data_IF_029173743329
#
_entry.id   IF_029173743329
#
_cell.length_a   1.000
_cell.length_b   1.000
_cell.length_c   1.000
_cell.angle_alpha   90.00
_cell.angle_beta   90.00
_cell.angle_gamma   90.00
#
_symmetry.space_group_name_H-M   'P 1'
#
loop_
_entity.id
_entity.type
_entity.pdbx_description
1 polymer ?
#
# COMPACT_ATOMS: atom_id res chain seq x y z
N UNK A 1 2.12 -20.13 -10.11
CA UNK A 1 3.41 -19.61 -10.31
C UNK A 1 3.40 -18.66 -8.80
N UNK A 2 4.45 -18.78 -7.66
CA UNK A 2 4.60 -17.97 -6.89
C UNK A 2 5.35 -16.81 -7.31
N UNK A 3 5.32 -15.37 -7.18
CA UNK A 3 6.29 -14.38 -6.93
C UNK A 3 6.32 -14.07 -5.52
N UNK A 4 7.65 -14.06 -5.39
CA UNK A 4 8.46 -13.45 -4.36
C UNK A 4 7.55 -11.84 -3.95
N UNK A 5 8.16 -11.54 -2.47
CA UNK A 5 6.90 -10.74 -2.11
C UNK A 5 8.00 -10.10 -0.99
N UNK A 6 7.85 -8.65 -0.59
CA UNK A 6 8.68 -8.33 0.60
C UNK A 6 8.15 -8.54 1.54
N UNK A 7 7.14 -8.95 1.95
CA UNK A 7 6.63 -9.51 2.97
C UNK A 7 7.57 -11.05 3.52
N UNK A 8 6.91 -11.81 2.39
CA UNK A 8 8.04 -13.19 2.82
C UNK A 8 9.38 -13.33 3.53
N UNK A 9 10.37 -12.28 3.21
CA UNK A 9 11.47 -12.36 4.07
C UNK A 9 11.14 -11.76 5.74
N UNK A 10 10.34 -10.59 5.84
CA UNK A 10 9.76 -10.60 7.22
C UNK A 10 9.12 -11.99 8.18
N UNK A 11 8.08 -12.45 7.10
CA UNK A 11 7.39 -13.61 7.49
C UNK A 11 8.83 -14.48 7.81
N UNK A 12 9.85 -14.96 7.10
CA UNK A 12 10.79 -16.09 7.62
C UNK A 12 11.54 -15.56 8.37
N UNK A 13 12.08 -14.21 8.29
CA UNK A 13 12.65 -13.46 9.82
C UNK A 13 11.90 -13.32 11.31
N UNK A 14 10.24 -13.66 11.25
CA UNK A 14 9.56 -13.75 12.20
C UNK A 14 9.57 -15.16 12.32
N UNK A 15 9.26 -16.26 11.62
CA UNK A 15 9.08 -17.67 11.69
C UNK A 15 10.70 -18.29 12.81
N UNK A 16 11.66 -17.23 12.38
CA UNK A 16 12.92 -17.75 13.05
C UNK A 16 13.48 -17.36 14.38
N UNK A 17 12.52 -16.12 14.51
CA UNK A 17 12.31 -15.85 16.12
C UNK A 17 12.29 -16.65 17.62
N UNK A 18 13.29 -17.28 18.13
CA UNK A 18 13.15 -17.91 19.39
C UNK A 18 11.92 -17.53 20.50
N UNK A 19 11.12 -16.10 20.72
CA UNK A 19 10.40 -15.69 21.11
C UNK A 19 9.97 -14.93 19.96
N UNK A 20 8.32 -15.18 20.00
CA UNK A 20 7.52 -14.85 18.85
C UNK A 20 6.12 -14.81 19.38
N UNK A 21 5.36 -13.64 18.29
CA UNK A 21 4.14 -13.26 19.44
C UNK A 21 3.38 -14.10 17.63
N UNK A 22 2.23 -14.34 17.63
CA UNK A 22 1.19 -14.54 16.67
C UNK A 22 1.69 -13.31 15.53
N UNK A 23 1.44 -13.75 14.38
CA UNK A 23 1.59 -12.59 13.13
C UNK A 23 -0.46 -12.82 13.50
N UNK A 24 -1.08 -11.22 12.81
CA UNK A 24 -2.11 -10.70 12.15
C UNK A 24 -1.70 -10.02 11.16
N UNK A 25 -1.64 -10.83 9.91
CA UNK A 25 -1.65 -10.10 8.39
C UNK A 25 -2.63 -9.75 8.13
N UNK A 26 -2.51 -8.24 7.89
CA UNK A 26 -3.53 -7.19 7.56
C UNK A 26 -3.32 -6.91 6.48
N UNK A 27 -4.24 -6.02 5.33
CA UNK A 27 -4.23 -5.87 3.93
C UNK A 27 -5.30 -5.40 3.30
N UNK A 28 -5.32 -4.91 1.87
CA UNK A 28 -6.53 -5.28 1.44
C UNK A 28 -7.03 -6.68 0.53
N UNK A 29 -7.91 -6.79 0.29
CA UNK A 29 -8.78 -8.37 -0.12
C UNK A 29 -7.82 -8.23 -1.66
N UNK A 30 -7.36 -9.33 -2.04
CA UNK A 30 -6.76 -9.62 -3.26
C UNK A 30 -5.20 -9.20 -3.21
N UNK A 31 -4.45 -9.12 -2.57
CA UNK A 31 -3.22 -8.50 -2.34
C UNK A 31 -2.28 -9.71 -2.11
N UNK A 32 -2.45 -10.69 -1.95
CA UNK A 32 -1.98 -12.06 -1.86
C UNK A 32 -2.03 -12.50 -0.37
N UNK A 33 -2.20 -11.86 0.82
CA UNK A 33 -2.06 -13.01 2.41
C UNK A 33 -1.52 -14.08 2.66
N UNK A 34 -2.96 -14.81 1.96
CA UNK A 34 -3.09 -16.36 2.02
C UNK A 34 -2.33 -17.45 1.38
N UNK A 35 -1.76 -16.36 -0.10
CA UNK A 35 -0.80 -17.46 -0.80
C UNK A 35 0.90 -17.14 -0.31
N UNK A 36 0.90 -16.28 0.34
CA UNK A 36 2.20 -15.71 1.27
C UNK A 36 2.20 -16.23 2.43
N UNK A 37 1.15 -17.00 3.20
CA UNK A 37 1.65 -17.80 4.46
C UNK A 37 1.42 -18.61 3.80
N UNK A 38 1.00 -19.45 2.63
CA UNK A 38 0.97 -20.61 2.12
C UNK A 38 2.52 -21.10 2.18
N UNK A 39 3.02 -20.13 1.26
CA UNK A 39 4.78 -20.12 0.59
C UNK A 39 5.30 -20.32 1.88
N UNK A 40 5.03 -19.25 2.89
CA UNK A 40 5.69 -19.69 4.27
C UNK A 40 5.54 -20.94 4.69
N UNK A 41 4.41 -21.55 4.24
CA UNK A 41 4.27 -23.38 5.18
C UNK A 41 5.13 -24.11 4.34
N UNK A 42 5.49 -23.88 3.09
CA UNK A 42 6.53 -25.17 2.32
C UNK A 42 7.50 -25.44 3.44
N UNK A 43 8.26 -24.37 4.45
CA UNK A 43 9.17 -24.72 5.49
C UNK A 43 8.80 -24.92 6.03
N UNK A 44 7.86 -25.45 6.66
CA UNK A 44 7.48 -26.64 7.84
C UNK A 44 7.22 -27.75 7.48
N UNK A 45 7.54 -28.54 8.54
CA UNK A 45 7.40 -30.22 8.17
C UNK A 45 5.47 -30.55 8.36
N UNK A 46 5.09 -29.57 9.12
CA UNK A 46 3.15 -29.55 8.91
C UNK A 46 2.66 -28.06 8.71
N UNK A 47 2.12 -27.97 7.45
CA UNK A 47 1.16 -27.00 7.25
C UNK A 47 -0.05 -26.72 7.59
N UNK A 48 -1.03 -26.46 8.52
CA UNK A 48 -2.53 -26.79 8.84
C UNK A 48 -3.28 -24.90 8.62
N UNK A 49 -3.81 -25.27 7.68
CA UNK A 49 -4.46 -23.82 7.06
C UNK A 49 -6.24 -24.44 7.73
N UNK A 50 -6.77 -22.87 8.21
CA UNK A 50 -8.25 -23.24 8.82
C UNK A 50 -8.73 -21.96 8.24
N UNK A 51 -9.79 -22.30 7.19
CA UNK A 51 -10.44 -20.85 6.36
C UNK A 51 -12.15 -20.89 7.40
N UNK A 52 -12.02 -19.75 7.99
CA UNK A 52 -13.20 -19.62 8.76
C UNK A 52 -14.35 -19.27 8.10
N UNK A 53 -14.38 -18.69 6.71
CA UNK A 53 -15.55 -18.79 5.70
C UNK A 53 -15.91 -19.48 5.01
N UNK A 54 -14.96 -20.97 4.86
CA UNK A 54 -14.90 -21.87 4.28
C UNK A 54 -15.65 -22.98 5.45
N UNK A 55 -15.44 -22.85 6.47
CA UNK A 55 -15.34 -24.12 7.53
C UNK A 55 -15.55 -23.24 8.50
N UNK A 56 -17.24 -22.75 8.42
CA UNK A 56 -17.69 -22.04 9.94
C UNK A 56 -17.83 -23.10 11.19
N UNK A 57 -17.87 -24.53 11.27
CA UNK A 57 -17.30 -25.29 11.73
C UNK A 57 -16.55 -25.29 12.96
N UNK A 58 -14.94 -24.78 12.27
CA UNK A 58 -14.36 -24.38 13.41
C UNK A 58 -14.01 -23.39 14.54
N UNK A 59 -15.35 -22.27 14.05
CA UNK A 59 -15.60 -21.46 15.22
C UNK A 59 -16.20 -21.69 16.29
N UNK A 60 -17.15 -22.99 16.43
CA UNK A 60 -17.55 -23.26 17.42
C UNK A 60 -16.59 -23.97 18.33
N UNK A 61 -15.51 -24.13 17.74
CA UNK A 61 -14.42 -24.39 19.07
C UNK A 61 -14.28 -23.21 20.17
N UNK A 62 -14.48 -22.11 19.13
CA UNK A 62 -13.69 -20.46 20.33
C UNK A 62 -15.08 -20.02 20.93
N UNK A 63 -16.20 -20.73 20.94
CA UNK A 63 -17.52 -20.23 21.39
C UNK A 63 -17.90 -20.21 22.80
N UNK A 64 -17.02 -21.51 22.93
CA UNK A 64 -17.52 -21.88 24.56
C UNK A 64 -15.89 -21.36 25.31
N UNK A 65 -14.56 -21.15 24.82
CA UNK A 65 -13.83 -20.58 25.76
C UNK A 65 -13.05 -20.35 25.14
N UNK A 66 -11.72 -19.70 25.16
CA UNK A 66 -10.83 -19.17 24.94
C UNK A 66 -9.35 -19.68 24.92
N UNK A 67 -9.27 -20.97 25.67
CA UNK A 67 -8.24 -22.14 26.03
C UNK A 67 -8.25 -22.56 24.81
N UNK A 68 -6.94 -22.62 24.29
CA UNK A 68 -5.95 -23.15 22.96
C UNK A 68 -5.70 -24.65 23.55
N UNK A 69 -4.76 -24.47 24.52
CA UNK A 69 -4.74 -26.00 25.01
C UNK A 69 -5.66 -27.15 24.42
N UNK A 70 -7.13 -26.68 24.83
CA UNK A 70 -8.24 -27.37 24.32
C UNK A 70 -8.50 -26.97 23.05
N UNK A 71 -8.13 -25.88 22.16
CA UNK A 71 -8.28 -26.10 20.92
C UNK A 71 -7.77 -26.67 19.69
N UNK A 72 -6.43 -26.05 20.14
CA UNK A 72 -5.57 -26.73 19.18
C UNK A 72 -5.58 -28.56 19.49
N UNK A 73 -5.75 -29.06 20.36
CA UNK A 73 -6.02 -30.52 19.99
C UNK A 73 -7.84 -30.92 19.10
N UNK A 74 -8.26 -30.28 19.33
CA UNK A 74 -9.78 -30.10 18.92
C UNK A 74 -9.63 -29.98 17.19
N UNK A 75 -8.66 -28.97 16.91
CA UNK A 75 -8.45 -28.34 15.28
C UNK A 75 -7.50 -29.89 14.69
N UNK A 76 -6.13 -30.28 15.32
CA UNK A 76 -5.20 -31.30 14.91
C UNK A 76 -6.75 -32.70 14.63
N UNK A 77 -7.99 -33.41 15.36
CA UNK A 77 -8.54 -34.04 15.34
C UNK A 77 -9.20 -33.53 14.11
N UNK A 78 -9.76 -32.49 13.71
CA UNK A 78 -10.90 -32.03 12.87
C UNK A 78 -10.33 -32.34 11.43
N UNK A 79 -8.96 -31.82 11.27
CA UNK A 79 -8.44 -31.58 9.77
C UNK A 79 -7.77 -32.78 9.96
N UNK A 80 -7.70 -33.78 10.55
CA UNK A 80 -6.77 -34.96 10.30
C UNK A 80 -5.18 -34.65 10.47
N UNK A 81 -4.83 -33.61 11.15
CA UNK A 81 -2.85 -33.32 10.88
C UNK A 81 -2.83 -32.91 12.05
N UNK A 82 -1.45 -33.23 12.35
CA UNK A 82 -0.52 -32.87 13.80
C UNK A 82 -0.17 -31.52 14.13
N UNK A 83 -0.38 -30.52 15.18
CA UNK A 83 -0.13 -29.53 15.57
C UNK A 83 0.41 -29.59 16.43
N UNK A 84 1.97 -29.11 16.22
CA UNK A 84 3.14 -29.52 16.72
C UNK A 84 3.96 -28.28 16.94
N UNK A 85 4.27 -27.98 18.47
CA UNK A 85 4.95 -26.52 18.95
C UNK A 85 6.29 -26.57 17.94
N UNK A 86 6.59 -25.84 17.51
CA UNK A 86 8.27 -25.44 16.23
C UNK A 86 8.12 -26.65 14.56
N UNK A 87 7.25 -27.26 14.70
CA UNK A 87 6.98 -27.98 13.10
C UNK A 87 6.15 -27.67 12.48
N UNK A 88 4.82 -26.72 13.39
CA UNK A 88 3.54 -26.47 12.44
C UNK A 88 3.26 -25.40 12.74
N UNK A 89 3.00 -24.93 11.46
CA UNK A 89 2.25 -23.65 10.90
C UNK A 89 1.23 -24.11 11.07
N UNK A 90 0.39 -22.91 11.83
CA UNK A 90 -0.87 -22.60 12.20
C UNK A 90 -1.63 -21.51 11.45
N UNK A 91 -2.40 -21.73 10.27
CA UNK A 91 -3.10 -20.58 9.16
C UNK A 91 -4.08 -20.96 9.55
N UNK A 92 -4.92 -19.50 10.07
CA UNK A 92 -6.37 -18.97 10.32
C UNK A 92 -6.95 -17.97 9.56
N UNK A 93 -7.08 -18.60 8.22
CA UNK A 93 -7.46 -17.64 7.30
C UNK A 93 -8.99 -16.86 7.56
N UNK A 94 -9.59 -16.11 6.80
CA UNK A 94 -10.78 -14.84 7.29
C UNK A 94 -11.26 -14.72 8.52
N UNK A 95 -10.35 -14.92 9.59
CA UNK A 95 -10.33 -14.66 10.84
C UNK A 95 -11.03 -13.97 11.25
N UNK A 96 -11.69 -13.08 10.29
CA UNK A 96 -12.67 -11.74 10.66
C UNK A 96 -14.12 -12.59 11.01
N UNK A 97 -14.07 -13.48 10.58
CA UNK A 97 -15.80 -14.10 10.71
C UNK A 97 -15.66 -14.78 12.36
N UNK A 98 -14.60 -14.76 13.07
CA UNK A 98 -14.91 -14.97 14.54
C UNK A 98 -14.39 -13.91 15.80
N UNK A 99 -14.93 -12.83 16.11
CA UNK A 99 -14.24 -12.40 17.34
C UNK A 99 -13.44 -13.06 18.40
N UNK A 100 -14.05 -14.28 18.59
CA UNK A 100 -13.86 -15.31 19.49
C UNK A 100 -12.30 -15.82 19.38
N UNK A 101 -12.34 -15.72 17.74
CA UNK A 101 -10.93 -16.71 16.88
C UNK A 101 -9.96 -15.61 17.14
N UNK A 102 -9.84 -14.11 16.97
CA UNK A 102 -9.14 -12.65 17.18
C UNK A 102 -8.94 -12.42 18.26
N UNK A 103 -9.61 -12.77 19.56
CA UNK A 103 -9.27 -12.83 21.10
C UNK A 103 -8.61 -14.13 21.40
N UNK A 104 -8.83 -15.14 20.68
CA UNK A 104 -7.89 -16.08 21.14
C UNK A 104 -6.38 -16.34 20.72
N UNK A 105 -5.84 -15.26 19.19
CA UNK A 105 -4.10 -15.23 19.14
C UNK A 105 -3.50 -14.29 20.53
N UNK A 106 -4.32 -13.36 21.58
CA UNK A 106 -3.53 -13.67 22.81
C UNK A 106 -3.51 -14.80 23.29
N UNK A 107 -3.99 -15.97 23.41
CA UNK A 107 -3.84 -17.15 24.36
C UNK A 107 -2.99 -18.00 24.00
N UNK A 108 -2.61 -18.39 22.17
CA UNK A 108 -1.44 -18.33 21.21
C UNK A 108 -0.03 -18.24 22.51
N UNK A 109 -0.46 -16.84 22.13
CA UNK A 109 1.40 -16.03 22.86
C UNK A 109 1.63 -16.70 24.21
N UNK A 110 0.36 -16.84 25.44
CA UNK A 110 0.64 -16.61 26.62
C UNK A 110 0.69 -18.45 26.67
N UNK A 111 -0.40 -19.43 26.11
CA UNK A 111 -0.11 -20.51 26.83
C UNK A 111 0.92 -21.42 25.43
N UNK A 112 0.56 -21.49 24.65
CA UNK A 112 1.69 -22.51 23.72
C UNK A 112 2.58 -20.83 22.48
N UNK A 113 3.38 -20.38 23.09
CA UNK A 113 4.41 -19.30 22.57
C UNK A 113 5.39 -20.48 21.76
N UNK A 114 5.12 -21.97 21.69
CA UNK A 114 6.63 -22.48 21.00
C UNK A 114 5.41 -22.84 19.30
N UNK A 115 4.03 -22.44 19.72
CA UNK A 115 3.64 -22.81 18.07
C UNK A 115 3.82 -21.70 17.43
N UNK A 116 3.50 -22.04 16.05
CA UNK A 116 3.76 -20.38 14.50
C UNK A 116 2.48 -20.36 14.54
N UNK A 117 1.45 -19.38 14.31
CA UNK A 117 0.33 -18.76 14.37
C UNK A 117 0.30 -17.76 13.40
N UNK A 118 -0.57 -17.78 12.12
CA UNK A 118 -0.37 -16.63 11.54
C UNK A 118 -1.89 -16.85 11.27
N UNK A 119 -2.44 -15.43 11.56
CA UNK A 119 -3.94 -15.31 10.89
C UNK A 119 -4.41 -14.07 9.96
N UNK A 120 -4.75 -14.34 8.87
CA UNK A 120 -4.99 -13.30 7.80
C UNK A 120 -6.27 -12.96 8.02
N UNK A 121 -6.91 -11.85 7.57
CA UNK A 121 -8.36 -11.45 7.16
C UNK A 121 -8.60 -9.71 6.27
N UNK A 122 -9.14 -9.74 5.62
CA UNK A 122 -8.99 -9.04 4.63
C UNK A 122 -10.13 -7.03 5.44
N UNK A 123 -10.62 -7.39 6.18
CA UNK A 123 -11.81 -6.62 6.97
C UNK A 123 -11.74 -6.60 8.84
N UNK A 124 -10.63 -6.59 9.18
CA UNK A 124 -9.98 -6.75 10.32
C UNK A 124 -10.12 -5.57 11.12
N UNK A 125 -10.31 -4.46 10.48
CA UNK A 125 -10.26 -3.25 11.10
C UNK A 125 -11.86 -2.94 11.75
N UNK A 126 -12.68 -3.52 10.83
CA UNK A 126 -14.50 -3.34 11.44
C UNK A 126 -14.59 -3.82 12.38
N UNK A 127 -13.79 -5.35 13.05
CA UNK A 127 -14.20 -6.49 13.47
C UNK A 127 -13.21 -5.73 15.19
N UNK A 128 -12.48 -5.02 14.99
CA UNK A 128 -11.63 -4.43 16.05
C UNK A 128 -12.35 -3.11 16.77
N UNK A 129 -13.40 -2.07 15.91
CA UNK A 129 -14.32 -1.50 16.72
C UNK A 129 -15.36 -2.03 17.91
N UNK A 130 -15.57 -3.41 17.37
CA UNK A 130 -16.31 -4.31 18.50
C UNK A 130 -15.65 -4.85 19.02
N UNK A 131 -14.59 -5.38 19.66
CA UNK A 131 -13.85 -6.00 20.25
C UNK A 131 -13.31 -5.25 21.26
N UNK A 132 -13.65 -5.32 22.44
CA UNK A 132 -13.36 -4.75 23.90
C UNK A 132 -11.73 -4.34 24.15
N UNK A 133 -11.47 -5.71 24.17
CA UNK A 133 -10.10 -5.44 24.58
C UNK A 133 -9.27 -6.36 23.64
N UNK A 134 -8.48 -6.03 22.09
CA UNK A 134 -7.93 -6.32 21.14
C UNK A 134 -6.40 -6.98 22.05
N UNK A 135 -5.88 -8.09 22.02
CA UNK A 135 -4.24 -8.43 22.80
C UNK A 135 -3.32 -7.68 22.74
N UNK A 136 -3.43 -6.18 23.31
CA UNK A 136 -2.53 -5.45 23.71
C UNK A 136 -1.22 -6.03 23.77
N UNK A 137 0.24 -5.93 23.08
CA UNK A 137 1.50 -6.50 22.77
C UNK A 137 1.88 -7.89 22.85
N UNK A 138 0.33 -8.59 22.68
CA UNK A 138 0.42 -10.07 22.90
C UNK A 138 0.65 -10.55 20.87
N UNK A 139 -0.34 -9.86 20.24
CA UNK A 139 -0.02 -9.91 18.49
C UNK A 139 0.95 -8.85 17.82
N UNK A 140 1.47 -9.48 16.59
CA UNK A 140 2.41 -9.03 15.78
C UNK A 140 1.33 -8.64 14.92
N UNK A 141 1.25 -7.18 14.32
CA UNK A 141 0.55 -7.19 12.97
C UNK A 141 1.37 -6.85 12.10
N UNK A 142 1.37 -7.29 11.08
CA UNK A 142 2.30 -7.24 9.88
C UNK A 142 0.90 -6.45 8.37
N UNK A 143 1.59 -5.68 7.53
CA UNK A 143 1.02 -5.25 6.71
C UNK A 143 1.49 -4.95 5.44
N UNK A 144 0.67 -5.86 4.72
CA UNK A 144 1.04 -6.01 3.14
C UNK A 144 0.13 -5.28 2.48
N UNK A 145 0.58 -4.81 1.43
CA UNK A 145 0.14 -3.94 0.04
C UNK A 145 0.29 -4.52 -1.19
N UNK A 146 -0.65 -4.21 -2.29
CA UNK A 146 -0.10 -4.58 -3.73
C UNK A 146 1.57 -4.87 -3.66
N UNK A 147 1.93 -5.10 -5.04
CA UNK A 147 3.29 -5.48 -5.24
C UNK A 147 3.65 -4.03 -5.62
N UNK A 148 5.15 -3.71 -5.43
CA UNK A 148 5.88 -2.81 -5.38
C UNK A 148 5.69 -2.87 -7.01
N UNK A 149 6.92 -2.17 -7.47
CA UNK A 149 7.52 -1.72 -8.46
C UNK A 149 8.87 -2.98 -9.02
N UNK A 150 9.20 -2.99 -7.81
CA UNK A 150 10.46 -4.16 -7.78
C UNK A 150 9.86 -5.78 -8.14
N UNK A 151 8.85 -5.95 -7.14
CA UNK A 151 8.21 -7.07 -6.97
C UNK A 151 7.77 -7.35 -8.47
N UNK A 152 7.16 -6.12 -9.31
CA UNK A 152 6.84 -6.35 -10.75
C UNK A 152 7.84 -6.09 -11.51
N UNK A 153 9.48 -6.04 -11.46
CA UNK A 153 10.24 -6.54 -12.34
C UNK A 153 10.58 -7.95 -12.03
N UNK A 154 10.87 -8.36 -10.86
CA UNK A 154 11.10 -9.64 -10.73
C UNK A 154 10.67 -10.65 -11.33
N UNK A 155 8.81 -10.16 -11.26
CA UNK A 155 7.88 -11.30 -11.71
C UNK A 155 7.78 -11.26 -13.31
N UNK A 156 8.11 -10.14 -14.25
CA UNK A 156 8.96 -9.59 -15.06
C UNK A 156 9.86 -10.43 -15.87
N UNK A 157 10.66 -11.35 -14.92
CA UNK A 157 12.01 -11.51 -15.41
C UNK A 157 12.92 -10.41 -15.53
N UNK A 158 13.11 -9.51 -14.98
CA UNK A 158 13.81 -9.05 -15.36
C UNK A 158 14.64 -8.44 -13.98
N UNK A 159 15.23 -9.06 -13.63
CA UNK A 159 16.49 -9.50 -12.01
C UNK A 159 17.49 -8.50 -12.17
N UNK A 160 17.95 -8.82 -13.51
CA UNK A 160 19.66 -7.95 -13.94
C UNK A 160 19.10 -6.44 -14.22
N UNK A 161 18.37 -5.97 -14.41
CA UNK A 161 17.97 -4.73 -14.28
C UNK A 161 17.83 -3.97 -13.17
N UNK A 162 16.83 -4.83 -12.00
CA UNK A 162 17.00 -4.43 -10.54
C UNK A 162 18.00 -4.44 -9.86
N UNK A 163 19.18 -4.99 -10.63
CA UNK A 163 20.19 -5.32 -9.47
C UNK A 163 21.10 -3.82 -10.26
N UNK A 164 20.86 -3.48 -11.48
CA UNK A 164 21.62 -2.55 -11.96
C UNK A 164 21.05 -1.12 -11.71
N UNK A 165 20.05 -1.19 -11.52
CA UNK A 165 19.53 0.06 -10.94
C UNK A 165 19.56 0.64 -9.99
N UNK A 166 19.98 -1.06 -8.64
CA UNK A 166 20.27 -0.68 -7.00
C UNK A 166 21.56 -0.28 -7.00
N UNK A 167 22.20 -0.32 -7.74
CA UNK A 167 23.90 -0.12 -8.19
C UNK A 167 24.07 1.21 -7.95
N UNK A 168 22.96 2.02 -8.95
CA UNK A 168 22.86 3.24 -9.63
C UNK A 168 22.61 4.21 -8.30
N UNK A 169 22.60 5.59 -8.14
CA UNK A 169 22.77 6.74 -7.65
C UNK A 169 23.41 8.28 -8.42
N UNK A 170 23.00 8.97 -7.64
CA UNK A 170 23.23 10.59 -8.18
C UNK A 170 24.97 10.54 -8.61
N UNK A 171 26.09 10.31 -7.94
CA UNK A 171 27.06 10.31 -8.29
C UNK A 171 27.50 9.69 -9.77
N UNK A 172 26.83 7.64 -9.98
CA UNK A 172 26.66 7.27 -11.28
C UNK A 172 25.60 6.49 -11.47
N UNK A 173 24.92 7.66 -12.04
CA UNK A 173 23.44 6.98 -12.88
C UNK A 173 23.80 6.06 -13.72
N UNK A 174 22.35 5.64 -14.39
CA UNK A 174 22.41 4.29 -14.99
C UNK A 174 22.72 5.05 -16.64
N UNK A 175 23.22 4.08 -17.31
CA UNK A 175 23.18 4.46 -18.97
C UNK A 175 21.65 4.24 -19.49
N UNK A 176 21.91 5.55 -20.31
CA UNK A 176 20.87 5.70 -20.75
C UNK A 176 19.75 4.59 -21.57
N UNK A 177 20.22 3.70 -22.10
CA UNK A 177 19.59 2.53 -22.74
C UNK A 177 18.88 1.28 -21.08
N UNK A 178 19.60 1.51 -20.20
CA UNK A 178 18.84 0.93 -19.05
C UNK A 178 17.72 2.26 -18.26
N UNK A 179 18.52 3.22 -18.06
CA UNK A 179 17.18 4.02 -18.05
C UNK A 179 15.82 4.45 -18.73
N UNK A 180 15.89 4.20 -19.86
CA UNK A 180 15.18 4.45 -20.68
C UNK A 180 14.15 3.32 -20.93
N UNK A 181 14.74 1.92 -20.44
CA UNK A 181 13.97 0.49 -20.39
C UNK A 181 13.00 0.72 -19.23
N UNK A 182 13.93 1.15 -17.64
CA UNK A 182 13.06 1.34 -17.11
C UNK A 182 11.92 2.27 -16.51
N UNK A 183 12.20 3.28 -17.28
CA UNK A 183 11.16 4.20 -17.92
C UNK A 183 9.74 3.70 -18.71
N UNK A 184 10.28 2.56 -19.71
CA UNK A 184 9.16 2.46 -20.02
C UNK A 184 8.13 1.05 -19.55
N UNK A 185 9.21 0.01 -18.23
CA UNK A 185 8.52 -0.46 -17.44
C UNK A 185 7.81 -0.20 -16.34
N UNK A 186 8.41 1.29 -15.77
CA UNK A 186 7.03 1.53 -14.64
C UNK A 186 6.03 2.83 -15.37
N UNK A 187 6.17 3.33 -16.36
CA UNK A 187 4.97 3.57 -17.32
C UNK A 187 3.50 2.29 -17.23
N UNK A 188 4.37 0.90 -17.69
CA UNK A 188 3.18 -0.45 -18.08
C UNK A 188 2.97 -0.51 -16.61
N UNK A 189 4.07 -0.66 -15.53
CA UNK A 189 3.40 -1.03 -14.24
C UNK A 189 2.27 -0.29 -13.68
N UNK A 190 2.62 1.28 -14.01
CA UNK A 190 1.02 2.33 -13.77
C UNK A 190 -0.11 1.93 -14.19
N UNK A 191 0.00 1.15 -15.48
CA UNK A 191 -1.24 0.62 -15.64
C UNK A 191 -1.63 -0.59 -14.95
N UNK A 192 -0.78 -1.50 -15.24
CA UNK A 192 -0.96 -3.19 -14.85
C UNK A 192 -1.62 -2.81 -13.41
N UNK A 193 -0.78 -2.04 -12.99
CA UNK A 193 -0.64 -1.53 -11.16
C UNK A 193 -0.44 -3.24 -10.21
N UNK A 194 -0.33 -2.89 -9.38
CA UNK A 194 0.42 -4.11 -8.36
C UNK A 194 -0.49 -4.94 -7.72
N UNK A 195 -1.64 -5.41 -7.99
CA UNK A 195 -2.43 -6.25 -7.84
C UNK A 195 -1.62 -7.61 -8.19
N UNK A 196 -1.72 -8.65 -7.49
CA UNK A 196 -0.89 -9.55 -7.92
C UNK A 196 -1.29 -10.58 -9.17
N UNK A 197 -2.20 -10.35 -9.02
CA UNK A 197 -3.89 -11.47 -10.60
C UNK A 197 -3.21 -10.85 -11.98
N UNK A 198 -3.11 -9.13 -11.85
CA UNK A 198 -3.25 -8.43 -12.19
C UNK A 198 -1.66 -8.49 -13.33
N UNK A 199 -0.69 -8.47 -12.03
CA UNK A 199 0.94 -8.74 -12.72
C UNK A 199 0.99 -10.05 -13.05
N UNK A 200 0.40 -11.01 -12.55
CA UNK A 200 0.88 -12.32 -12.73
C UNK A 200 0.00 -12.71 -14.58
N UNK A 201 -1.07 -11.88 -15.03
CA UNK A 201 -1.73 -12.23 -16.22
C UNK A 201 -0.42 -11.05 -17.10
N UNK A 202 -0.36 -9.93 -16.82
CA UNK A 202 0.72 -9.29 -17.29
C UNK A 202 2.29 -9.89 -17.32
N UNK A 203 2.65 -10.91 -16.86
CA UNK A 203 3.97 -11.34 -16.41
C UNK A 203 3.81 -12.83 -17.62
N UNK A 204 2.52 -12.96 -17.73
CA UNK A 204 2.34 -14.55 -18.54
C UNK A 204 1.94 -14.22 -19.96
N UNK A 205 1.21 -13.58 -20.29
CA UNK A 205 0.45 -12.42 -21.54
C UNK A 205 0.92 -11.53 -22.13
N UNK A 206 1.69 -10.44 -21.98
CA UNK A 206 2.03 -9.53 -22.00
C UNK A 206 0.75 -8.67 -22.74
N UNK A 207 -0.50 -9.13 -22.18
CA UNK A 207 -1.55 -8.68 -22.92
C UNK A 207 -2.88 -7.83 -21.96
N UNK A 208 -2.31 -6.08 -22.10
CA UNK A 208 -3.11 -5.53 -20.72
C UNK A 208 -4.73 -5.21 -21.23
N UNK A 209 -5.28 -6.10 -21.83
CA UNK A 209 -6.77 -6.13 -22.28
C UNK A 209 -6.89 -7.55 -21.17
N UNK A 210 -6.38 -8.22 -21.00
CA UNK A 210 -6.41 -9.30 -20.08
C UNK A 210 -6.21 -8.59 -18.34
N UNK A 211 -5.55 -7.76 -18.89
CA UNK A 211 -5.00 -7.00 -17.09
C UNK A 211 -6.57 -6.63 -16.56
N UNK A 212 -6.88 -5.75 -17.31
CA UNK A 212 -8.05 -5.33 -17.48
C UNK A 212 -9.56 -5.96 -17.06
N UNK A 213 -9.46 -6.87 -17.61
CA UNK A 213 -10.39 -7.96 -17.41
C UNK A 213 -10.49 -8.41 -15.65
N UNK A 214 -9.05 -8.63 -15.15
CA UNK A 214 -8.56 -9.04 -14.07
C UNK A 214 -8.92 -7.76 -12.70
N UNK A 215 -8.60 -6.41 -13.17
CA UNK A 215 -9.35 -5.16 -12.62
C UNK A 215 -10.27 -5.49 -12.33
N UNK A 216 -11.39 -4.95 -13.63
CA UNK A 216 -12.90 -5.15 -13.53
C UNK A 216 -13.61 -6.35 -12.13
N UNK A 217 -12.80 -7.45 -12.46
CA UNK A 217 -13.27 -8.55 -11.60
C UNK A 217 -13.08 -8.14 -10.07
N UNK A 218 -11.70 -7.60 -9.75
CA UNK A 218 -11.12 -7.01 -8.24
C UNK A 218 -12.01 -5.99 -7.81
N UNK A 219 -12.21 -4.56 -8.83
CA UNK A 219 -13.44 -3.99 -8.39
C UNK A 219 -14.60 -4.57 -8.40
N UNK A 220 -15.29 -5.10 -9.13
CA UNK A 220 -16.64 -6.14 -9.14
C UNK A 220 -16.59 -6.71 -7.52
N UNK A 221 -15.81 -7.22 -7.09
CA UNK A 221 -15.62 -7.90 -6.30
C UNK A 221 -15.43 -7.11 -4.87
N UNK A 222 -14.84 -5.99 -4.75
CA UNK A 222 -14.77 -5.06 -3.21
C UNK A 222 -16.36 -4.61 -3.53
N UNK A 223 -17.13 -4.05 -4.32
CA UNK A 223 -18.59 -3.21 -4.68
C UNK A 223 -19.18 -4.96 -4.28
N UNK A 224 -19.28 -6.12 -4.73
CA UNK A 224 -20.28 -6.73 -3.80
C UNK A 224 -19.71 -7.70 -2.05
N UNK A 225 -18.84 -6.79 -1.94
CA UNK A 225 -18.39 -7.15 -0.25
C UNK A 225 -19.21 -5.77 0.60
N UNK A 226 -19.34 -4.58 -0.22
CA UNK A 226 -19.85 -3.40 0.46
C UNK A 226 -21.20 -3.80 1.56
N UNK A 227 -21.92 -4.50 0.46
CA UNK A 227 -23.52 -4.85 1.05
C UNK A 227 -23.52 -5.47 2.74
N UNK A 228 -22.41 -6.29 2.81
CA UNK A 228 -21.69 -6.85 4.40
C UNK A 228 -21.49 -5.33 5.15
N UNK A 229 -21.00 -4.39 5.15
CA UNK A 229 -21.53 -3.10 5.99
C UNK A 229 -22.76 -2.32 5.44
N UNK A 230 -23.97 -2.55 4.91
CA UNK A 230 -24.99 -2.20 5.17
C UNK A 230 -26.03 -1.55 6.30
N UNK A 231 -25.36 -2.18 7.19
CA UNK A 231 -25.71 -2.20 8.93
C UNK A 231 -24.81 -0.52 8.97
N UNK A 232 -23.66 -0.14 8.80
CA UNK A 232 -23.01 0.81 9.18
C UNK A 232 -23.21 1.74 8.34
N UNK A 233 -23.20 1.73 6.93
CA UNK A 233 -23.43 2.88 5.89
C UNK A 233 -23.90 1.94 4.51
N UNK A 234 -24.74 3.03 3.80
CA UNK A 234 -25.66 2.30 2.50
C UNK A 234 -23.96 1.75 1.50
N UNK A 235 -24.27 0.95 1.17
CA UNK A 235 -22.83 0.09 -0.20
C UNK A 235 -22.85 1.25 -1.23
N UNK A 236 -24.10 2.09 -1.89
CA UNK A 236 -24.42 2.45 -3.04
C UNK A 236 -23.26 4.05 -2.56
N UNK A 237 -23.42 4.30 -1.12
CA UNK A 237 -22.71 5.24 -0.78
C UNK A 237 -20.82 5.28 -1.24
N UNK A 238 -20.59 3.62 -0.56
CA UNK A 238 -19.10 3.21 -0.42
C UNK A 238 -18.59 3.54 -2.17
N UNK A 239 -19.52 3.13 -2.83
CA UNK A 239 -19.21 2.75 -4.31
C UNK A 239 -18.88 4.38 -5.08
N UNK A 240 -19.71 5.38 -4.26
CA UNK A 240 -19.94 7.01 -4.97
C UNK A 240 -18.68 7.20 -4.14
N UNK A 241 -18.21 6.96 -2.93
CA UNK A 241 -17.22 7.42 -2.15
C UNK A 241 -15.81 6.83 -2.82
N UNK A 242 -15.91 5.60 -3.23
CA UNK A 242 -14.40 5.30 -3.42
C UNK A 242 -14.40 6.13 -5.58
N UNK A 243 -15.39 6.05 -6.39
CA UNK A 243 -15.12 6.35 -7.80
C UNK A 243 -14.62 8.17 -7.20
N UNK A 244 -15.13 8.77 -6.34
CA UNK A 244 -15.23 9.88 -5.92
C UNK A 244 -13.88 10.32 -5.67
N UNK A 245 -13.22 9.39 -4.89
CA UNK A 245 -11.64 9.26 -4.58
C UNK A 245 -10.92 9.00 -5.74
N UNK A 246 -11.01 8.31 -6.62
CA UNK A 246 -10.38 8.40 -8.04
C UNK A 246 -10.28 9.14 -8.54
N UNK A 247 -11.17 9.99 -8.71
CA UNK A 247 -11.72 11.60 -9.34
C UNK A 247 -10.47 12.40 -8.83
N UNK A 248 -10.07 12.36 -7.76
CA UNK A 248 -10.01 13.32 -6.57
C UNK A 248 -8.76 12.99 -6.35
N UNK A 249 -8.38 11.90 -7.05
CA UNK A 249 -6.90 11.67 -6.54
C UNK A 249 -5.25 12.57 -6.64
N UNK A 250 -4.67 12.49 -5.70
CA UNK A 250 -3.89 13.50 -4.99
C UNK A 250 -4.23 14.96 -5.05
N UNK A 251 -5.43 15.39 -4.90
CA UNK A 251 -6.40 16.85 -4.75
C UNK A 251 -6.88 16.83 -3.11
N UNK A 252 -7.11 17.57 -2.40
CA UNK A 252 -7.82 17.71 -1.21
C UNK A 252 -9.33 17.01 -1.15
N UNK A 253 -9.32 15.99 -1.32
CA UNK A 253 -10.83 15.25 -1.18
C UNK A 253 -11.51 16.25 -0.66
N UNK A 254 -12.57 16.43 -1.05
CA UNK A 254 -14.26 17.63 -1.21
C UNK A 254 -14.94 16.62 -1.07
N UNK A 255 -16.26 16.53 0.05
CA UNK A 255 -16.66 15.35 0.87
C UNK A 255 -18.24 15.83 -0.45
N UNK A 256 -18.02 17.11 -0.29
CA UNK A 256 -19.73 17.30 -1.95
C UNK A 256 -19.54 17.02 -2.87
N UNK A 257 -18.71 16.37 -3.15
CA UNK A 257 -18.24 16.59 -4.56
C UNK A 257 -18.41 14.40 -4.80
N UNK A 258 -18.84 14.07 -3.49
CA UNK A 258 -19.28 12.31 -3.51
C UNK A 258 -21.13 12.91 -4.26
N UNK A 259 -20.83 12.06 -5.64
CA UNK A 259 -22.57 11.92 -6.43
C UNK A 259 -23.50 11.24 -5.22
N UNK A 260 -24.61 11.51 -5.44
CA UNK A 260 -26.09 11.61 -4.68
C UNK A 260 -26.38 12.14 -3.55
N UNK A 261 -25.76 13.30 -3.49
CA UNK A 261 -26.69 14.44 -2.33
C UNK A 261 -26.49 13.83 -0.79
N UNK A 262 -25.39 12.68 -0.39
CA UNK A 262 -25.23 12.35 0.32
C UNK A 262 -24.54 13.36 1.43
N UNK A 263 -24.98 13.25 2.65
CA UNK A 263 -24.22 14.48 3.35
C UNK A 263 -23.01 14.20 4.21
N UNK A 264 -22.08 15.40 4.33
CA UNK A 264 -20.86 15.02 4.44
C UNK A 264 -20.30 14.24 5.71
N UNK A 265 -21.37 13.90 7.27
CA UNK A 265 -21.42 12.98 7.84
C UNK A 265 -21.14 11.75 7.21
N UNK A 266 -22.35 11.35 6.52
CA UNK A 266 -22.39 9.88 5.79
C UNK A 266 -21.58 9.34 4.91
N UNK A 267 -20.86 10.26 4.32
CA UNK A 267 -19.46 10.13 3.55
C UNK A 267 -18.36 10.23 4.59
N UNK A 268 -18.09 11.02 5.56
CA UNK A 268 -16.98 10.78 6.24
C UNK A 268 -17.06 9.49 6.83
N UNK A 269 -18.58 9.14 6.95
CA UNK A 269 -18.41 7.47 7.36
C UNK A 269 -18.02 6.52 6.83
N UNK A 270 -18.16 6.60 5.05
CA UNK A 270 -17.95 5.41 4.12
C UNK A 270 -16.33 5.81 4.09
N UNK A 271 -15.75 7.09 3.85
CA UNK A 271 -14.81 7.48 3.71
C UNK A 271 -13.84 6.57 4.74
N UNK A 272 -14.29 6.56 6.21
CA UNK A 272 -13.27 5.76 6.79
C UNK A 272 -13.73 4.63 7.01
N UNK A 273 -14.33 3.88 6.21
CA UNK A 273 -14.95 3.00 6.07
C UNK A 273 -13.95 1.95 4.98
N UNK A 274 -13.75 2.62 4.51
CA UNK A 274 -12.96 2.54 2.84
C UNK A 274 -11.47 2.39 2.96
N UNK A 275 -11.05 3.60 3.83
CA UNK A 275 -9.40 3.51 4.64
C UNK A 275 -9.46 2.42 5.65
N UNK A 276 -10.23 1.83 6.49
CA UNK A 276 -9.86 0.90 7.45
C UNK A 276 -10.06 -0.75 6.59
N UNK A 277 -10.43 -0.53 5.27
CA UNK A 277 -10.77 -1.51 4.15
C UNK A 277 -9.56 -1.62 3.55
N UNK A 278 -8.34 -0.86 3.86
CA UNK A 278 -7.31 -0.56 3.06
C UNK A 278 -7.75 0.03 1.28
N UNK A 279 -8.78 0.09 0.85
CA UNK A 279 -8.81 0.64 -0.10
C UNK A 279 -8.44 1.77 -0.67
N UNK A 280 -8.61 3.25 0.18
CA UNK A 280 -7.93 4.01 0.32
C UNK A 280 -7.10 4.13 1.49
N UNK A 281 -6.05 4.96 1.28
CA UNK A 281 -5.21 5.37 1.71
C UNK A 281 -4.60 7.17 2.08
N UNK A 282 -5.31 7.54 3.03
CA UNK A 282 -5.03 9.10 3.39
C UNK A 282 -3.59 9.41 3.55
N UNK A 283 -3.25 10.73 2.41
CA UNK A 283 -2.09 11.23 2.77
C UNK A 283 -2.77 12.93 3.67
N UNK A 284 -2.26 12.48 4.83
CA UNK A 284 -2.94 13.58 5.91
C UNK A 284 -1.63 15.16 5.75
N UNK A 285 -2.51 15.82 5.82
CA UNK A 285 -1.59 17.65 6.18
C UNK A 285 -1.00 17.49 7.26
N UNK A 286 0.35 18.35 7.20
CA UNK A 286 0.96 18.35 8.24
C UNK A 286 1.87 19.73 8.15
N UNK A 287 2.04 20.67 9.46
CA UNK A 287 2.91 22.05 9.37
C UNK A 287 3.94 21.87 9.10
N UNK A 288 4.32 20.40 9.32
CA UNK A 288 5.98 20.19 9.07
C UNK A 288 6.90 21.02 9.74
N UNK A 289 6.73 21.55 10.90
CA UNK A 289 7.83 22.26 11.54
C UNK A 289 8.66 21.54 12.23
N UNK A 290 8.28 19.94 12.44
CA UNK A 290 9.81 19.05 13.06
C UNK A 290 9.39 17.93 12.77
N UNK A 291 9.45 16.82 13.57
CA UNK A 291 9.39 15.15 13.89
C UNK A 291 8.47 15.48 15.33
N UNK A 292 8.16 14.34 15.65
CA UNK A 292 7.50 13.83 14.60
C UNK A 292 6.01 14.53 13.46
N UNK A 293 5.65 13.85 12.49
CA UNK A 293 5.14 14.61 11.31
C UNK A 293 3.73 14.74 12.14
N UNK A 294 3.14 13.60 13.21
CA UNK A 294 1.96 13.69 12.84
C UNK A 294 1.62 14.76 14.03
N UNK A 295 2.55 15.13 14.91
CA UNK A 295 2.12 15.84 15.90
C UNK A 295 1.19 16.91 15.52
N UNK A 296 1.30 17.76 14.54
CA UNK A 296 0.95 18.60 13.75
C UNK A 296 -0.14 18.56 12.81
N UNK A 297 -1.10 16.98 12.52
CA UNK A 297 -1.31 16.22 11.35
C UNK A 297 -2.75 16.98 11.58
N UNK A 298 -3.34 17.52 10.18
CA UNK A 298 -5.08 17.89 10.22
C UNK A 298 -5.59 17.39 9.25
N UNK A 299 -6.55 16.00 10.08
CA UNK A 299 -6.99 15.33 9.26
C UNK A 299 -8.64 15.61 8.63
N UNK A 300 -8.59 17.51 8.88
CA UNK A 300 -9.95 18.00 8.04
C UNK A 300 -9.18 18.22 6.55
N UNK A 301 -7.36 18.34 6.79
CA UNK A 301 -6.98 18.63 4.84
C UNK A 301 -6.45 16.67 4.68
N UNK A 302 -6.98 16.08 4.08
CA UNK A 302 -6.55 14.74 3.35
C UNK A 302 -6.69 15.09 2.37
N UNK A 303 -5.43 14.31 1.03
CA UNK A 303 -5.56 13.67 0.05
C UNK A 303 -5.60 12.24 0.03
N UNK A 304 -6.58 11.65 -0.74
CA UNK A 304 -6.52 10.05 -1.01
C UNK A 304 -5.88 9.59 -2.51
N UNK A 305 -5.06 8.54 -1.99
CA UNK A 305 -4.76 7.28 -2.91
C UNK A 305 -5.63 5.91 -2.91
N UNK A 306 -5.97 6.04 -4.41
CA UNK A 306 -6.48 4.40 -4.01
C UNK A 306 -5.42 3.16 -3.98
N UNK A 307 -5.93 2.23 -3.45
CA UNK A 307 -4.94 0.90 -3.17
C UNK A 307 -3.79 1.39 -4.53
N UNK A 308 -4.55 1.22 -5.83
CA UNK A 308 -3.25 0.35 -6.78
C UNK A 308 -3.90 1.44 -7.69
N UNK A 309 -2.47 2.03 -8.65
CA UNK A 309 -2.83 2.52 -9.80
C UNK A 309 -3.45 1.92 -11.19
N UNK A 310 -3.69 0.95 -11.45
CA UNK A 310 -4.18 -0.11 -12.24
C UNK A 310 -5.91 0.26 -11.98
N UNK A 311 -5.97 0.19 -10.77
CA UNK A 311 -7.43 -0.14 -10.28
C UNK A 311 -7.86 1.60 -10.69
N UNK A 312 -7.08 2.33 -9.97
CA UNK A 312 -7.92 4.14 -10.49
C UNK A 312 -7.87 3.93 -11.61
N UNK A 313 -7.24 3.82 -12.71
CA UNK A 313 -7.68 4.08 -14.42
C UNK A 313 -8.94 3.16 -15.05
N UNK A 314 -8.79 2.30 -14.07
CA UNK A 314 -10.09 1.68 -14.32
C UNK A 314 -11.57 1.93 -13.74
N UNK A 315 -11.44 2.42 -12.74
CA UNK A 315 -13.11 3.35 -12.01
C UNK A 315 -12.88 4.70 -12.75
N UNK A 316 -11.80 5.12 -13.48
CA UNK A 316 -12.06 6.54 -14.48
C UNK A 316 -12.11 6.16 -15.58
N UNK A 317 -12.70 5.29 -15.96
CA UNK A 317 -13.33 4.61 -17.49
C UNK A 317 -12.63 4.82 -18.16
N UNK A 318 -11.51 4.61 -18.36
CA UNK A 318 -10.02 4.20 -19.33
C UNK A 318 -10.64 3.08 -20.43
N UNK A 319 -11.30 3.40 -20.76
CA UNK A 319 -11.88 2.63 -22.29
C UNK A 319 -11.04 1.54 -23.19
N UNK A 320 -11.42 1.11 -23.61
CA UNK A 320 -11.00 -0.17 -24.01
C UNK A 320 -10.53 0.12 -26.02
N UNK A 321 -11.24 1.26 -26.32
CA UNK A 321 -11.11 1.82 -27.44
C UNK A 321 -9.88 2.75 -27.56
N UNK A 322 -9.38 3.01 -26.57
CA UNK A 322 -7.93 3.58 -26.44
C UNK A 322 -7.26 2.54 -26.16
N UNK A 323 -7.01 1.26 -26.02
CA UNK A 323 -5.77 0.34 -25.71
C UNK A 323 -5.03 0.11 -26.66
N UNK A 324 -5.04 -0.12 -27.91
CA UNK A 324 -4.26 -0.66 -29.02
C UNK A 324 -3.57 0.90 -29.39
N UNK A 325 -3.96 1.70 -29.11
CA UNK A 325 -3.32 3.15 -29.17
C UNK A 325 -2.60 3.74 -27.93
N UNK A 326 -3.05 2.95 -27.08
CA UNK A 326 -2.44 3.34 -25.67
C UNK A 326 -1.25 2.02 -25.34
N UNK A 327 -1.12 0.74 -25.71
CA UNK A 327 -0.46 0.19 -25.17
C UNK A 327 0.95 0.54 -26.24
N UNK A 328 0.45 0.80 -27.50
CA UNK A 328 1.50 1.07 -28.63
C UNK A 328 1.81 2.89 -28.55
N UNK A 329 1.49 3.33 -27.84
CA UNK A 329 1.62 4.82 -27.62
C UNK A 329 2.29 4.75 -26.06
N UNK A 330 2.32 3.96 -25.18
CA UNK A 330 2.97 3.61 -23.32
C UNK A 330 4.20 3.17 -23.92
N UNK A 331 3.97 2.27 -25.05
CA UNK A 331 5.37 1.80 -24.89
C UNK A 331 6.76 2.52 -26.29
N UNK A 332 5.90 3.65 -26.57
CA UNK A 332 6.66 4.60 -27.63
C UNK A 332 6.58 5.41 -27.04
N UNK A 333 5.14 6.26 -26.35
CA UNK A 333 5.02 7.94 -26.22
C UNK A 333 6.21 8.28 -25.40
N UNK A 334 6.58 9.71 -25.76
CA UNK A 334 7.29 10.51 -24.86
C UNK A 334 6.16 11.05 -24.28
N UNK A 335 7.23 11.55 -23.12
CA UNK A 335 6.35 11.94 -21.57
C UNK A 335 5.06 12.88 -22.47
N UNK A 336 5.25 13.40 -23.04
CA UNK A 336 3.95 14.64 -23.29
C UNK A 336 2.58 14.08 -23.67
N UNK A 337 1.94 12.42 -23.68
CA UNK A 337 0.63 12.58 -24.20
C UNK A 337 -0.03 11.56 -23.32
N UNK A 338 0.36 11.71 -21.94
CA UNK A 338 -0.98 10.97 -21.18
C UNK A 338 -1.50 11.94 -20.25
N UNK A 339 -2.84 12.18 -20.64
CA UNK A 339 -3.39 12.73 -19.73
C UNK A 339 -3.27 12.24 -18.32
N UNK A 340 -3.72 13.44 -17.25
CA UNK A 340 -3.37 12.93 -15.61
C UNK A 340 -2.09 12.02 -15.09
N UNK A 341 -0.82 13.30 -16.24
CA UNK A 341 0.50 12.47 -15.64
C UNK A 341 1.32 12.77 -13.90
N UNK A 342 0.54 13.69 -13.94
CA UNK A 342 0.79 14.38 -12.57
C UNK A 342 0.16 13.54 -11.66
N UNK A 343 -1.26 13.35 -11.17
CA UNK A 343 -2.27 12.47 -10.57
C UNK A 343 -1.54 11.07 -10.54
N UNK A 344 -1.08 10.53 -11.29
CA UNK A 344 -0.40 9.11 -11.38
C UNK A 344 0.93 9.38 -10.99
N UNK A 345 1.71 10.07 -11.32
CA UNK A 345 3.16 9.97 -10.68
C UNK A 345 3.15 10.39 -9.43
N UNK A 346 2.28 11.04 -8.83
CA UNK A 346 2.40 11.73 -7.78
C UNK A 346 1.59 10.41 -6.61
N UNK A 347 0.55 9.68 -7.41
CA UNK A 347 0.03 8.82 -6.43
C UNK A 347 0.90 7.30 -6.65
N UNK A 348 1.85 7.05 -7.53
CA UNK A 348 2.58 6.10 -7.41
C UNK A 348 3.86 6.23 -6.18
N UNK A 349 4.15 7.48 -6.74
CA UNK A 349 5.00 7.48 -5.81
C UNK A 349 4.83 7.57 -4.10
N UNK A 350 3.79 8.00 -4.08
CA UNK A 350 2.87 7.75 -2.29
C UNK A 350 2.94 5.85 -2.17
N UNK A 351 2.72 5.58 -2.85
CA UNK A 351 1.84 4.21 -2.94
C UNK A 351 3.45 3.18 -2.63
N UNK A 352 4.58 3.50 -3.55
CA UNK A 352 6.15 3.39 -3.49
C UNK A 352 6.59 3.62 -1.85
N UNK A 353 6.65 4.76 -1.29
CA UNK A 353 7.07 5.20 -0.30
C UNK A 353 6.15 4.25 0.70
N UNK A 354 5.09 4.32 0.57
CA UNK A 354 4.27 3.41 1.83
C UNK A 354 4.80 1.50 1.98
N UNK A 355 5.06 1.28 0.45
CA UNK A 355 5.42 0.15 0.16
C UNK A 355 6.48 -0.51 1.36
N UNK A 356 7.44 0.15 1.01
CA UNK A 356 9.04 0.34 1.33
C UNK A 356 8.68 0.54 2.85
N UNK A 357 8.09 1.32 3.36
CA UNK A 357 8.51 1.15 5.14
C UNK A 357 8.15 -0.23 5.46
N UNK A 358 8.57 -0.36 6.39
CA UNK A 358 8.51 -1.85 7.16
C UNK A 358 7.13 -2.11 7.35
N UNK A 359 6.95 -3.31 7.14
CA UNK A 359 5.69 -3.91 7.45
C UNK A 359 5.18 -4.74 8.93
N UNK A 360 5.72 -3.79 9.56
CA UNK A 360 5.85 -4.60 11.00
C UNK A 360 5.18 -3.13 11.98
N UNK A 361 5.14 -1.49 11.14
CA UNK A 361 4.55 -1.11 11.81
C UNK A 361 4.05 0.01 10.99
N UNK A 362 2.31 0.13 11.19
CA UNK A 362 1.67 1.19 10.71
C UNK A 362 2.23 2.42 10.10
N UNK A 363 2.60 3.03 8.89
CA UNK A 363 3.03 4.17 8.58
C UNK A 363 1.55 5.11 7.95
N UNK A 364 2.28 6.31 8.70
CA UNK A 364 1.12 7.38 7.93
C UNK A 364 1.74 8.10 6.64
N UNK A 365 1.16 8.38 5.94
CA UNK A 365 1.68 9.47 4.73
C UNK A 365 1.29 11.00 4.91
N UNK A 366 2.10 11.86 4.92
CA UNK A 366 2.13 13.32 5.33
C UNK A 366 2.30 14.21 3.73
N UNK A 367 1.67 15.52 3.67
CA UNK A 367 1.57 16.14 2.72
C UNK A 367 1.72 17.62 3.58
N UNK A 368 2.51 18.94 2.94
CA UNK A 368 2.16 19.78 3.35
C UNK A 368 1.79 20.99 1.96
N UNK A 369 0.69 21.82 2.61
CA UNK A 369 -0.02 22.74 1.64
C UNK A 369 -0.29 24.24 2.82
N UNK A 370 0.33 25.14 1.61
CA UNK A 370 0.28 26.71 2.64
C UNK A 370 -1.44 27.44 1.08
N UNK A 371 -2.24 27.81 2.03
CA UNK A 371 -3.32 28.72 1.57
C UNK A 371 -3.04 29.87 2.16
N UNK A 372 -2.73 30.98 0.81
CA UNK A 372 -2.77 32.30 0.99
C UNK A 372 -3.33 33.09 0.56
N UNK A 373 -3.87 34.44 0.76
CA UNK A 373 -4.69 34.66 -0.54
C UNK A 373 -4.01 35.38 -2.04
N UNK A 374 -4.23 34.65 -3.06
CA UNK A 374 -3.57 34.13 -4.07
C UNK A 374 -2.56 33.22 -4.39
N UNK A 375 -1.90 32.50 -3.01
CA UNK A 375 -0.81 31.84 -3.95
C UNK A 375 -1.15 30.44 -2.77
N UNK A 376 -1.29 29.41 -3.84
CA UNK A 376 -1.12 28.24 -3.39
C UNK A 376 0.01 27.49 -3.22
N UNK A 377 1.46 26.75 -2.48
CA UNK A 377 2.36 26.35 -2.39
C UNK A 377 2.22 24.95 -1.59
N UNK A 378 2.56 23.78 -2.09
CA UNK A 378 2.34 22.61 -1.72
C UNK A 378 3.35 21.86 -2.19
N UNK A 379 3.89 21.02 -1.33
CA UNK A 379 4.66 19.47 -1.15
C UNK A 379 3.89 18.53 -1.22
N UNK A 380 4.34 17.25 -1.99
CA UNK A 380 3.45 16.15 -2.33
C UNK A 380 3.56 15.44 -1.22
N UNK A 381 4.85 14.97 -0.32
CA UNK A 381 4.73 14.32 0.52
C UNK A 381 5.96 15.10 1.31
N UNK A 382 5.67 14.45 2.49
CA UNK A 382 6.86 14.91 3.49
C UNK A 382 7.34 13.42 4.62
N UNK A 383 8.36 13.17 4.44
CA UNK A 383 9.17 12.28 4.82
C UNK A 383 10.18 12.44 6.15
N UNK A 384 10.48 11.76 6.73
CA UNK A 384 11.58 11.74 7.83
C UNK A 384 12.87 11.03 7.59
N UNK A 385 14.10 11.64 7.41
CA UNK A 385 15.04 10.99 6.88
C UNK A 385 16.18 11.57 7.97
N UNK A 386 17.10 10.91 8.83
CA UNK A 386 18.24 11.32 9.94
C UNK A 386 17.46 12.52 10.64
N UNK A 387 16.26 12.02 11.57
CA UNK A 387 15.66 13.27 12.04
C UNK A 387 15.22 14.41 11.72
N UNK A 388 14.97 14.72 10.59
CA UNK A 388 15.39 15.74 9.70
C UNK A 388 13.36 15.52 8.67
N UNK A 389 12.89 16.66 8.80
CA UNK A 389 11.92 16.80 7.58
C UNK A 389 12.63 16.53 6.42
N UNK A 390 12.19 16.13 5.42
CA UNK A 390 12.61 15.79 4.01
C UNK A 390 11.73 15.69 3.07
N UNK A 391 11.21 16.93 2.44
CA UNK A 391 10.16 17.30 1.79
C UNK A 391 10.67 16.92 0.27
N UNK A 392 9.46 15.90 -0.67
CA UNK A 392 9.88 15.11 -1.20
C UNK A 392 8.62 15.71 -2.46
N UNK A 393 9.18 16.47 -3.83
CA UNK A 393 8.04 17.16 -4.90
C UNK A 393 8.38 15.90 -6.07
N UNK A 394 7.41 15.58 -6.27
CA UNK A 394 6.50 14.61 -7.58
C UNK A 394 6.64 15.20 -8.87
N UNK A 395 7.45 15.23 -10.08
CA UNK A 395 7.03 15.40 -11.01
C UNK A 395 6.99 14.56 -12.37
N UNK A 396 5.91 14.55 -12.93
CA UNK A 396 5.43 13.59 -13.84
C UNK A 396 6.57 13.87 -15.14
N UNK A 397 7.15 14.82 -15.07
CA UNK A 397 8.09 15.19 -17.00
C UNK A 397 9.66 15.40 -16.19
N UNK A 398 10.58 15.80 -17.36
CA UNK A 398 11.48 16.86 -16.91
C UNK A 398 11.36 17.85 -16.83
N UNK A 399 10.38 19.21 -16.86
CA UNK A 399 10.21 20.27 -16.26
C UNK A 399 9.13 20.25 -15.91
N UNK A 400 9.51 21.17 -15.00
CA UNK A 400 8.17 21.95 -13.44
C UNK A 400 9.27 22.81 -12.75
N UNK A 401 8.80 24.27 -12.62
CA UNK A 401 8.65 25.00 -11.31
C UNK A 401 8.70 23.81 -10.08
N UNK A 402 9.51 24.72 -9.35
CA UNK A 402 9.94 24.01 -7.56
C UNK A 402 9.49 25.16 -7.06
N UNK A 403 8.71 26.04 -7.27
CA UNK A 403 8.71 27.69 -6.64
C UNK A 403 8.10 27.08 -4.81
N UNK A 404 6.80 26.15 -5.12
CA UNK A 404 6.56 25.46 -3.31
C UNK A 404 7.52 24.92 -2.39
N UNK A 405 8.48 24.02 -3.28
CA UNK A 405 9.61 23.64 -2.95
C UNK A 405 10.78 24.84 -2.21
N UNK A 406 10.94 25.47 -2.63
CA UNK A 406 11.58 26.64 -2.50
C UNK A 406 11.11 27.68 -1.20
N UNK A 407 9.59 27.56 -1.12
CA UNK A 407 9.51 28.54 -0.51
C UNK A 407 9.07 27.27 1.03
N UNK A 408 8.79 26.65 0.93
CA UNK A 408 8.54 25.33 2.00
C UNK A 408 9.92 25.90 2.80
N UNK A 409 11.26 25.23 1.81
CA UNK A 409 12.62 24.85 2.31
C UNK A 409 13.15 26.13 2.92
N UNK A 410 12.46 27.38 2.49
CA UNK A 410 12.76 28.06 3.56
C UNK A 410 12.14 28.65 4.39
N UNK A 411 11.15 27.99 4.60
CA UNK A 411 9.67 28.69 6.07
C UNK A 411 10.28 27.86 7.14
N UNK A 412 10.79 26.42 6.57
CA UNK A 412 11.10 25.47 7.38
C UNK A 412 12.87 25.40 7.82
N UNK A 413 13.72 26.45 7.41
CA UNK A 413 14.82 26.31 7.01
C UNK A 413 15.73 25.22 6.87
N UNK A 414 15.06 24.20 5.98
CA UNK A 414 15.42 23.04 5.40
C UNK A 414 16.49 23.20 4.13
N UNK A 415 17.43 22.32 4.07
CA UNK A 415 18.60 22.38 3.16
C UNK A 415 18.34 21.34 2.16
N UNK A 416 17.84 20.17 2.57
CA UNK A 416 17.67 18.71 1.74
C UNK A 416 16.66 18.42 1.69
N UNK A 417 16.46 18.23 -0.05
CA UNK A 417 15.05 17.95 -0.73
C UNK A 417 15.39 16.83 -1.56
N UNK A 418 14.16 16.08 -1.67
CA UNK A 418 14.37 15.09 -3.19
C UNK A 418 13.47 15.57 -4.25
N UNK A 419 13.95 15.47 -5.39
CA UNK A 419 13.00 15.76 -6.85
C UNK A 419 12.58 14.75 -7.18
N UNK A 420 11.14 13.76 -7.01
CA UNK A 420 11.20 12.15 -7.87
C UNK A 420 10.64 12.72 -9.45
N UNK A 421 11.18 12.29 -10.56
CA UNK A 421 10.68 12.31 -11.60
C UNK A 421 10.69 11.01 -12.53
N UNK A 422 10.89 11.18 -14.12
CA UNK A 422 11.30 10.75 -15.08
C UNK A 422 12.41 10.65 -15.43
N UNK A 423 13.62 12.16 -14.70
CA UNK A 423 14.78 11.62 -14.76
C UNK A 423 15.53 11.24 -14.18
N UNK A 424 17.02 10.48 -14.56
CA UNK A 424 17.81 9.88 -14.31
C UNK A 424 18.50 9.92 -12.73
N UNK A 425 19.42 9.44 -11.87
CA UNK A 425 19.34 10.16 -11.08
C UNK A 425 20.35 10.75 -11.13
N UNK A 426 20.56 11.91 -10.12
CA UNK A 426 21.76 12.61 -10.44
C UNK A 426 20.90 14.07 -8.95
N UNK A 427 22.15 15.16 -9.09
CA UNK A 427 21.67 15.76 -7.92
C UNK A 427 21.92 17.60 -8.53
N UNK A 428 21.22 18.67 -7.73
CA UNK A 428 21.91 19.78 -8.06
C UNK A 428 21.88 20.60 -6.85
N UNK A 429 21.88 21.65 -6.79
CA UNK A 429 22.31 22.98 -5.75
C UNK A 429 21.05 24.00 -6.74
N UNK A 430 20.90 24.84 -5.47
CA UNK A 430 19.98 26.04 -5.71
C UNK A 430 20.53 26.98 -4.91
N UNK A 431 20.99 27.97 -5.73
CA UNK A 431 20.77 29.17 -4.41
C UNK A 431 19.71 30.21 -4.33
N UNK A 432 19.19 29.78 -3.21
CA UNK A 432 17.84 30.78 -2.49
C UNK A 432 18.50 32.20 -2.33
N UNK A 433 18.08 33.31 -3.73
CA UNK A 433 18.29 34.79 -3.44
C UNK A 433 17.45 35.08 -2.67
N UNK A 434 16.28 34.26 -2.07
CA UNK A 434 15.64 35.43 -1.33
C UNK A 434 15.88 34.98 0.49
N UNK A 435 17.01 33.91 0.96
CA UNK A 435 17.03 33.61 1.82
C UNK A 435 18.93 33.33 2.18
N UNK A 436 19.35 35.16 1.94
CA UNK A 436 20.92 35.18 2.11
C UNK A 436 21.92 33.90 0.68
N UNK A 437 21.09 33.96 -0.02
CA UNK A 437 21.77 32.83 -0.94
C UNK A 437 21.93 31.49 -0.52
N UNK A 438 21.38 31.24 0.69
CA UNK A 438 21.17 29.47 0.83
C UNK A 438 21.37 28.38 0.26
N UNK A 439 22.11 27.84 0.06
CA UNK A 439 22.13 26.62 -0.53
C UNK A 439 21.61 25.54 0.02
N UNK A 440 20.33 25.04 -1.36
CA UNK A 440 19.33 24.05 -0.98
C UNK A 440 19.79 23.09 -2.16
N UNK A 441 20.00 21.59 -1.30
CA UNK A 441 20.60 20.34 -1.90
C UNK A 441 19.18 19.57 -2.60
N UNK A 442 19.33 19.88 -3.54
CA UNK A 442 18.35 18.17 -4.28
C UNK A 442 18.61 17.53 -4.87
N UNK A 443 18.44 15.90 -4.21
CA UNK A 443 18.43 14.92 -4.84
C UNK A 443 17.33 14.48 -5.70
N UNK A 444 18.02 14.22 -7.14
CA UNK A 444 16.83 13.41 -8.00
C UNK A 444 17.43 12.40 -8.09
N UNK A 445 15.94 11.56 -7.89
CA UNK A 445 15.27 10.18 -7.85
C UNK A 445 14.17 9.73 -8.91
N UNK A 446 14.70 8.68 -9.53
CA UNK A 446 14.26 8.46 -10.30
C UNK A 446 12.44 7.64 -9.90
N UNK A 447 11.45 8.22 -10.62
CA UNK A 447 10.30 7.31 -9.83
C UNK A 447 10.60 5.64 -10.17
N UNK A 448 11.13 5.35 -10.52
CA UNK A 448 11.72 3.24 -10.88
C UNK A 448 12.55 3.35 -9.80
N UNK A 449 12.85 4.70 -8.43
CA UNK A 449 14.02 4.36 -7.59
C UNK A 449 13.31 4.47 -6.29
N UNK A 450 11.67 4.83 -6.29
CA UNK A 450 11.96 5.05 -5.10
C UNK A 450 12.38 4.19 -3.88
N UNK A 451 12.50 2.90 -3.80
CA UNK A 451 12.95 2.46 -3.09
C UNK A 451 14.12 2.29 -2.51
N UNK A 452 15.09 3.55 -3.11
CA UNK A 452 16.53 4.01 -2.47
C UNK A 452 16.21 4.85 -1.97
N UNK A 453 15.45 5.76 -1.98
CA UNK A 453 14.98 6.98 -0.85
C UNK A 453 15.70 7.16 0.63
#
# INVERSE_FOLDING_TARGET
>A
MYYERIIDQHLSEWAARPVRKPVLLRGARQVGKSTAVRHLGESFKYFVEINLEKQPNYIELFKKDLDVKRIVPQMAAMCGMPIIANETLLFIDEIQESQEAIMALRYFKEDMPDLHVVAAGSLLEFVFDDIPTFGVGRIHSMYMFPMTFDEFLQANGEQLLLDARRQANADSPLPTPLHDKLVGLIRTFMLVGGMPESVAKWAGTHDYLQCQEVQDDIITGYEADFPKYKKKVDPQLLVATMRSAATQATNKFVYSQVAGGYKTAEVKKALDLLIKAGILIPVTHTNGNGLPLGDEADESYRKLLLLDTGLMLRLLNMSMGDISSITTHILTATAADLVNKGPMAEMLAGLEVLHYLSPNIHHDLFYWVRQAKNSLAEIDYLLSRDMKVLPLEVKAGVQGGMKSLWDFMRDKKLSQAIRCSLENFGKFDYIDPKDDNAVRHVEVVPLYAISQM
#
